data_IF_859708427486
#
_entry.id   IF_859708427486
#
_cell.length_a   1.000
_cell.length_b   1.000
_cell.length_c   1.000
_cell.angle_alpha   90.00
_cell.angle_beta   90.00
_cell.angle_gamma   90.00
#
_symmetry.space_group_name_H-M   'P 1'
#
loop_
_entity.id
_entity.type
_entity.pdbx_description
1 polymer ?
#
# COMPACT_ATOMS: atom_id res chain seq x y z
N UNK A 1 -13.17 -20.55 -5.91
CA UNK A 1 -11.99 -19.88 -6.17
C UNK A 1 -11.77 -19.15 -5.39
N UNK A 2 -9.96 -18.26 -5.09
CA UNK A 2 -9.75 -17.31 -4.11
C UNK A 2 -10.60 -15.74 -4.23
N UNK A 3 -11.36 -15.62 -3.33
CA UNK A 3 -11.92 -14.04 -3.26
C UNK A 3 -10.75 -12.98 -2.59
N UNK A 4 -10.74 -12.11 -3.09
CA UNK A 4 -9.58 -10.82 -3.30
C UNK A 4 -10.49 -9.37 -2.72
N UNK A 5 -10.56 -8.66 -2.12
CA UNK A 5 -10.68 -7.44 -1.69
C UNK A 5 -9.46 -6.53 -2.17
N UNK A 6 -9.79 -5.16 -2.54
CA UNK A 6 -8.43 -4.30 -3.11
C UNK A 6 -9.08 -2.71 -2.66
N UNK A 7 -7.75 -2.55 -2.10
CA UNK A 7 -8.22 -0.85 -1.26
C UNK A 7 -7.02 0.04 -2.45
N UNK A 8 -7.32 1.61 -2.89
CA UNK A 8 -6.47 2.34 -3.28
C UNK A 8 -6.25 3.45 -1.97
N UNK A 9 -5.04 3.40 -1.87
CA UNK A 9 -4.65 4.69 -0.63
C UNK A 9 -3.21 5.43 -1.45
N UNK A 10 -3.55 6.65 -0.59
CA UNK A 10 -3.07 7.40 -0.56
C UNK A 10 -2.04 8.02 0.46
N UNK A 11 -0.92 7.56 -0.32
CA UNK A 11 0.48 7.21 0.39
C UNK A 11 1.55 8.81 -0.21
N UNK A 12 1.30 9.95 0.06
CA UNK A 12 1.49 10.71 -0.39
C UNK A 12 2.32 10.90 1.06
N UNK A 13 3.71 11.25 0.92
CA UNK A 13 3.97 11.82 2.05
C UNK A 13 4.42 13.08 2.45
N UNK A 14 4.07 13.93 3.52
CA UNK A 14 4.31 15.31 3.41
C UNK A 14 5.24 15.25 2.81
N UNK A 15 5.43 16.81 1.92
CA UNK A 15 6.07 17.48 0.86
C UNK A 15 7.56 17.46 1.36
N UNK A 16 8.37 16.25 0.93
CA UNK A 16 9.59 16.41 1.57
C UNK A 16 10.62 16.24 -0.42
N UNK A 17 11.48 17.44 -0.37
CA UNK A 17 12.07 17.54 -1.18
C UNK A 17 13.54 16.28 -1.21
N UNK A 18 13.38 15.82 -0.24
CA UNK A 18 14.43 14.57 0.45
C UNK A 18 14.07 13.27 -0.18
N UNK A 19 14.13 12.75 -1.43
CA UNK A 19 13.67 11.51 -1.78
C UNK A 19 14.45 10.33 -0.68
N UNK A 20 14.96 10.19 0.18
CA UNK A 20 15.51 9.45 1.21
C UNK A 20 14.36 9.16 2.40
N UNK A 21 14.08 10.80 2.61
CA UNK A 21 13.12 10.70 3.79
C UNK A 21 11.37 10.08 3.50
N UNK A 22 10.96 10.54 2.09
CA UNK A 22 10.27 10.23 1.35
C UNK A 22 9.84 8.55 1.19
N UNK A 23 11.08 7.88 0.57
CA UNK A 23 11.04 6.78 0.35
C UNK A 23 11.16 5.69 1.94
N UNK A 24 11.77 6.15 3.33
CA UNK A 24 11.87 5.29 4.34
C UNK A 24 10.08 5.76 4.71
N UNK A 25 9.57 6.56 4.78
CA UNK A 25 8.33 7.12 5.10
C UNK A 25 7.13 6.13 4.35
N UNK A 26 7.51 6.21 2.90
CA UNK A 26 6.79 4.94 2.06
C UNK A 26 6.71 3.96 2.14
N UNK A 27 7.91 3.56 2.84
CA UNK A 27 8.40 1.58 3.12
C UNK A 27 7.77 1.38 4.68
N UNK A 28 7.72 2.68 5.50
CA UNK A 28 7.18 2.36 6.69
C UNK A 28 5.27 2.02 6.48
N UNK A 29 4.73 2.93 5.38
CA UNK A 29 3.35 2.74 5.83
C UNK A 29 3.20 1.28 5.07
N UNK A 30 4.37 1.19 3.70
CA UNK A 30 3.90 -0.48 3.28
C UNK A 30 3.81 -1.75 4.44
N UNK A 31 4.99 -1.10 5.25
CA UNK A 31 5.24 -2.33 6.02
C UNK A 31 4.01 -2.45 6.94
N UNK A 32 3.29 -1.40 7.25
CA UNK A 32 2.01 -1.45 7.98
C UNK A 32 0.82 -2.04 7.44
N UNK A 33 0.66 -1.86 6.37
CA UNK A 33 -0.48 -2.86 5.54
C UNK A 33 0.38 -4.07 5.12
N UNK A 34 1.48 -4.42 5.23
CA UNK A 34 1.89 -6.04 5.25
C UNK A 34 1.39 -6.89 6.37
N UNK A 35 1.55 -5.75 7.51
CA UNK A 35 1.20 -6.71 8.41
C UNK A 35 -0.35 -6.84 8.58
N UNK A 36 -0.83 -5.90 8.45
CA UNK A 36 -2.72 -6.43 8.45
C UNK A 36 -3.27 -7.38 6.81
N UNK A 37 -2.24 -8.19 6.26
CA UNK A 37 -2.20 -8.96 4.80
C UNK A 37 -2.57 -8.29 4.00
N UNK A 38 -2.51 -6.86 3.77
CA UNK A 38 -2.38 -6.39 2.50
C UNK A 38 -1.00 -6.68 1.47
N UNK A 39 -1.28 -6.95 0.13
CA UNK A 39 -0.48 -7.47 -1.02
C UNK A 39 -0.14 -5.94 -1.58
N UNK A 40 1.12 -5.21 -1.87
CA UNK A 40 1.00 -3.81 -3.07
C UNK A 40 0.71 -4.42 -4.50
N UNK A 41 0.22 -4.51 -4.91
CA UNK A 41 -0.03 -4.39 -6.48
C UNK A 41 1.09 -3.34 -7.39
N UNK A 42 0.40 -2.49 -7.14
CA UNK A 42 0.74 -1.44 -8.17
C UNK A 42 1.03 -0.08 -6.98
N UNK A 43 2.06 0.59 -7.89
CA UNK A 43 2.06 2.44 -7.40
C UNK A 43 2.10 2.75 -8.56
N UNK A 44 1.12 4.04 -7.98
CA UNK A 44 1.23 5.33 -9.33
C UNK A 44 1.49 6.91 -8.70
N UNK A 45 1.72 7.63 -9.78
CA UNK A 45 2.53 8.76 -9.33
C UNK A 45 3.10 9.12 -8.54
N UNK A 46 4.23 8.80 -8.85
CA UNK A 46 6.00 8.38 -8.14
C UNK A 46 5.53 8.49 -6.48
N UNK A 47 4.88 7.29 -5.82
CA UNK A 47 4.48 6.82 -4.95
C UNK A 47 3.59 7.77 -4.27
N UNK A 48 2.75 8.30 -4.78
CA UNK A 48 1.82 8.60 -4.22
C UNK A 48 0.19 7.96 -3.65
N UNK A 49 -0.20 7.21 -4.64
CA UNK A 49 -0.83 6.19 -5.16
C UNK A 49 -0.63 4.71 -5.11
N UNK A 50 -1.03 4.15 -4.32
CA UNK A 50 -0.62 2.57 -4.26
C UNK A 50 -2.49 1.88 -4.26
N UNK A 51 -2.78 0.35 -4.77
CA UNK A 51 -3.12 -0.37 -4.73
C UNK A 51 -3.00 -1.36 -4.20
N UNK A 52 -3.07 -2.00 -3.38
CA UNK A 52 -3.34 -3.33 -2.26
C UNK A 52 -4.29 -4.37 -2.81
N UNK A 53 -3.89 -5.39 -2.64
CA UNK A 53 -4.66 -6.78 -2.49
C UNK A 53 -5.02 -7.90 -0.86
N UNK A 54 -5.92 -8.14 -0.68
CA UNK A 54 -6.29 -9.09 0.52
C UNK A 54 -6.51 -10.23 0.02
N UNK A 55 -5.98 -11.41 0.33
CA UNK A 55 -7.02 -12.55 0.28
C UNK A 55 -8.12 -12.58 1.28
N UNK A 56 -9.79 -12.72 1.22
CA UNK A 56 -10.85 -12.79 2.04
C UNK A 56 -11.28 -14.50 1.83
N UNK A 57 -11.50 -15.06 3.27
CA UNK A 57 -12.14 -15.90 3.31
C UNK A 57 -13.41 -15.83 2.45
N UNK A 58 -14.12 -17.01 2.04
CA UNK A 58 -15.69 -16.86 1.98
C UNK A 58 -16.42 -17.60 3.37
N UNK A 59 -16.60 -16.46 4.26
CA UNK A 59 -17.40 -16.88 5.50
C UNK A 59 -18.89 -16.88 4.64
N UNK A 60 -19.76 -18.26 4.57
CA UNK A 60 -20.68 -18.35 4.10
C UNK A 60 -21.83 -17.07 5.21
#
# INVERSE_FOLDING_TARGET
MKKYEYMTVDLSAEPSFNVHIKLDRYIEKLNEYGKQGWRLISGTDDWKYSIFEREIDDEE
#
